data_IF_553059077980
#
_entry.id   IF_553059077980
#
_cell.length_a   1.000
_cell.length_b   1.000
_cell.length_c   1.000
_cell.angle_alpha   90.00
_cell.angle_beta   90.00
_cell.angle_gamma   90.00
#
_symmetry.space_group_name_H-M   'P 1'
#
loop_
_entity.id
_entity.type
_entity.pdbx_description
1 polymer ?
#
# COMPACT_ATOMS: atom_id res chain seq x y z
N UNK A 1 17.59 67.78 8.44
CA UNK A 1 18.03 66.23 9.62
C UNK A 1 17.61 65.65 8.49
N UNK A 2 18.91 64.57 8.86
CA UNK A 2 18.74 63.03 8.54
C UNK A 2 18.50 61.96 9.55
N UNK A 3 17.14 61.58 9.31
CA UNK A 3 16.80 60.60 9.66
C UNK A 3 17.57 58.90 9.10
N UNK A 4 17.87 58.83 10.85
CA UNK A 4 18.63 57.55 10.41
C UNK A 4 17.38 56.39 10.41
N UNK A 5 18.13 55.17 9.83
CA UNK A 5 16.87 53.90 9.41
C UNK A 5 17.62 53.09 10.86
N UNK A 6 17.10 53.02 11.52
CA UNK A 6 17.05 51.40 12.36
C UNK A 6 16.45 50.48 11.56
N UNK A 7 17.16 49.09 11.38
CA UNK A 7 16.57 48.10 10.54
C UNK A 7 15.55 47.42 11.72
N UNK A 8 14.66 46.87 11.29
CA UNK A 8 13.94 45.99 12.05
C UNK A 8 14.40 44.62 12.16
N UNK A 9 14.85 43.83 13.19
CA UNK A 9 14.70 42.44 13.30
C UNK A 9 13.54 41.81 13.23
N UNK A 10 13.42 41.13 12.10
CA UNK A 10 12.57 40.05 11.87
C UNK A 10 12.91 38.70 12.22
N UNK A 11 12.25 38.81 14.04
CA UNK A 11 12.32 37.19 14.84
C UNK A 11 11.92 36.69 13.42
N UNK A 12 12.51 35.41 13.26
CA UNK A 12 11.90 34.05 12.65
C UNK A 12 11.35 32.77 13.54
N UNK A 13 10.13 32.85 13.45
CA UNK A 13 9.55 32.03 14.32
C UNK A 13 9.67 30.75 13.64
N UNK A 14 10.46 29.92 13.58
CA UNK A 14 10.29 28.49 13.48
C UNK A 14 9.32 27.60 13.84
N UNK A 15 8.18 27.64 13.69
CA UNK A 15 7.37 26.42 13.73
C UNK A 15 7.93 25.70 13.41
N UNK A 16 8.06 24.97 14.44
CA UNK A 16 8.32 22.89 15.09
C UNK A 16 7.12 22.79 14.66
N UNK A 17 7.59 21.84 13.72
CA UNK A 17 6.48 20.99 13.30
C UNK A 17 6.24 19.45 14.00
N UNK A 18 5.50 19.69 15.34
CA UNK A 18 5.19 18.41 16.32
C UNK A 18 4.99 17.37 15.50
N UNK A 19 6.07 16.47 14.66
CA UNK A 19 5.65 15.23 14.19
C UNK A 19 5.22 14.81 15.40
N UNK A 20 3.29 14.24 14.88
CA UNK A 20 2.72 13.00 15.56
C UNK A 20 2.87 12.21 15.45
N UNK A 21 3.43 11.61 16.24
CA UNK A 21 4.14 10.08 16.32
C UNK A 21 2.58 9.18 16.58
N UNK A 22 1.82 9.39 15.59
CA UNK A 22 0.71 8.26 15.42
C UNK A 22 1.13 6.91 14.83
N UNK A 23 0.19 6.21 14.38
CA UNK A 23 0.39 4.51 14.41
C UNK A 23 0.21 5.36 12.36
N UNK A 24 1.24 4.89 11.61
CA UNK A 24 1.33 4.43 10.60
C UNK A 24 0.41 3.80 9.54
N UNK A 25 -0.93 4.59 8.54
CA UNK A 25 -1.83 3.69 8.39
C UNK A 25 -1.07 3.46 6.85
N UNK A 26 -1.50 2.12 7.32
CA UNK A 26 -0.85 1.20 5.67
C UNK A 26 -2.25 0.66 4.77
N UNK A 27 -2.43 1.00 3.69
CA UNK A 27 -3.60 0.78 2.91
C UNK A 27 -3.80 0.70 1.54
N UNK A 28 -3.77 -0.50 1.05
CA UNK A 28 -3.48 -1.74 -0.10
C UNK A 28 -4.53 -1.48 -0.78
N UNK A 29 -5.19 0.06 -1.46
CA UNK A 29 -6.36 0.12 -1.99
C UNK A 29 -6.52 -0.65 -2.93
N UNK A 30 -5.85 -0.97 -4.39
CA UNK A 30 -5.79 -1.53 -5.21
C UNK A 30 -6.03 -3.33 -5.10
N UNK A 31 -5.59 -3.70 -4.15
CA UNK A 31 -6.12 -4.95 -3.27
C UNK A 31 -7.24 -4.93 -3.04
N UNK A 32 -7.59 -4.13 -2.13
CA UNK A 32 -9.14 -4.19 -1.25
C UNK A 32 -10.00 -3.77 -2.13
N UNK A 33 -10.06 -3.32 -3.45
CA UNK A 33 -11.20 -2.88 -4.41
C UNK A 33 -11.36 -4.14 -5.41
N UNK A 34 -9.66 -4.85 -5.83
CA UNK A 34 -9.81 -6.10 -6.67
C UNK A 34 -10.49 -7.17 -5.98
N UNK A 35 -9.74 -7.92 -4.14
CA UNK A 35 -10.63 -8.70 -4.10
C UNK A 35 -11.96 -8.41 -3.75
N UNK A 36 -12.76 -7.25 -3.34
CA UNK A 36 -14.05 -6.75 -3.06
C UNK A 36 -15.08 -7.04 -4.63
N UNK A 37 -14.33 -6.66 -5.71
CA UNK A 37 -14.81 -6.57 -6.86
C UNK A 37 -14.95 -8.13 -7.36
N UNK A 38 -13.83 -8.74 -6.83
CA UNK A 38 -14.29 -10.36 -7.18
C UNK A 38 -15.17 -11.34 -6.79
N UNK A 39 -15.36 -10.68 -5.71
CA UNK A 39 -15.30 -11.93 -4.57
C UNK A 39 -17.38 -11.10 -4.64
N UNK A 40 -17.64 -10.14 -4.69
CA UNK A 40 -18.96 -9.48 -4.65
C UNK A 40 -19.44 -8.95 -5.68
N UNK A 41 -19.47 -9.88 -6.97
CA UNK A 41 -20.46 -9.50 -7.82
C UNK A 41 -19.82 -9.46 -9.69
N UNK A 42 -18.58 -8.95 -9.73
CA UNK A 42 -17.65 -8.45 -10.80
C UNK A 42 -17.07 -9.46 -11.63
N UNK A 43 -16.78 -10.38 -10.93
CA UNK A 43 -16.56 -11.74 -11.98
C UNK A 43 -17.63 -12.01 -12.83
N UNK A 44 -18.74 -11.94 -12.69
CA UNK A 44 -19.82 -11.97 -13.24
C UNK A 44 -20.68 -10.19 -14.40
N UNK A 45 -19.48 -9.53 -13.83
CA UNK A 45 -19.78 -8.27 -14.29
C UNK A 45 -21.66 -7.50 -14.03
N UNK A 46 -21.69 -8.38 -12.48
CA UNK A 46 -22.70 -7.68 -11.64
C UNK A 46 -22.78 -6.53 -11.13
N UNK A 47 -22.20 -5.54 -11.66
CA UNK A 47 -22.34 -4.21 -11.14
C UNK A 47 -23.57 -3.59 -9.68
N UNK A 48 -24.49 -4.13 -10.18
CA UNK A 48 -25.51 -3.46 -9.07
C UNK A 48 -25.01 -4.38 -7.96
N UNK A 49 -24.98 -5.59 -7.68
CA UNK A 49 -24.51 -6.57 -6.51
C UNK A 49 -23.33 -5.80 -6.17
N UNK A 50 -22.47 -5.69 -6.28
CA UNK A 50 -21.59 -4.97 -5.91
C UNK A 50 -21.84 -3.74 -5.31
N UNK A 51 -22.44 -2.53 -6.35
CA UNK A 51 -22.71 -1.54 -5.68
C UNK A 51 -24.26 -1.49 -4.10
N UNK A 52 -24.36 -2.67 -4.03
CA UNK A 52 -25.26 -3.43 -2.78
C UNK A 52 -24.40 -3.87 -1.68
N UNK A 53 -22.95 -4.03 -2.19
CA UNK A 53 -22.05 -4.48 -1.18
C UNK A 53 -21.65 -3.59 -0.75
N UNK A 54 -20.91 -2.38 -1.44
CA UNK A 54 -20.27 -1.14 -1.06
C UNK A 54 -21.47 -0.57 -0.36
N UNK A 55 -22.92 -0.26 -0.34
CA UNK A 55 -23.93 0.39 0.49
C UNK A 55 -23.63 0.05 1.85
N UNK A 56 -24.20 -1.58 1.82
CA UNK A 56 -23.47 -2.42 3.34
C UNK A 56 -22.41 -1.78 4.06
N UNK A 57 -21.27 -2.18 3.48
CA UNK A 57 -19.90 -1.79 3.85
C UNK A 57 -19.99 -0.45 4.46
N UNK A 58 -20.58 0.48 3.70
CA UNK A 58 -20.34 1.93 4.34
C UNK A 58 -21.55 2.28 5.64
N UNK A 59 -22.12 1.40 5.51
CA UNK A 59 -23.75 1.64 6.43
C UNK A 59 -22.73 0.65 7.81
N UNK A 60 -22.39 -0.15 7.69
CA UNK A 60 -21.07 -1.16 8.69
C UNK A 60 -20.32 0.14 9.32
N UNK A 61 -19.43 0.18 8.52
CA UNK A 61 -18.46 1.12 8.70
C UNK A 61 -18.49 2.21 9.19
N UNK A 62 -19.89 2.99 9.13
CA UNK A 62 -20.18 4.46 10.52
C UNK A 62 -20.92 3.91 11.07
N UNK A 63 -21.25 2.37 11.33
CA UNK A 63 -21.79 2.24 12.90
C UNK A 63 -21.13 1.59 13.87
N UNK A 64 -19.44 1.25 13.17
CA UNK A 64 -18.86 1.27 14.03
C UNK A 64 -17.91 1.94 14.25
N UNK A 65 -17.53 3.04 13.45
CA UNK A 65 -16.86 4.56 13.82
C UNK A 65 -18.18 5.38 14.44
N UNK A 66 -18.67 5.03 14.58
CA UNK A 66 -20.05 5.61 15.39
C UNK A 66 -19.81 7.51 14.29
N UNK A 67 -19.94 7.10 13.21
CA UNK A 67 -20.01 8.27 12.24
C UNK A 67 -20.98 8.30 11.58
N UNK A 68 -22.72 8.24 12.30
CA UNK A 68 -23.73 8.25 12.04
C UNK A 68 -23.88 9.75 10.97
N UNK A 69 -24.93 9.70 9.13
CA UNK A 69 -25.14 10.31 8.54
C UNK A 69 -26.64 11.31 9.31
N UNK A 70 -26.72 11.61 10.85
CA UNK A 70 -27.74 12.02 11.18
C UNK A 70 -28.82 10.83 11.76
N UNK A 71 -29.60 11.20 12.14
CA UNK A 71 -31.16 10.39 12.61
C UNK A 71 -31.92 9.96 11.75
N UNK A 72 -33.02 9.42 12.09
CA UNK A 72 -34.14 9.15 11.57
C UNK A 72 -35.08 9.82 10.68
N UNK A 73 -34.96 11.13 11.35
CA UNK A 73 -35.77 12.21 11.01
C UNK A 73 -34.85 13.63 10.55
N UNK A 74 -33.46 13.63 10.86
CA UNK A 74 -32.63 14.69 10.07
C UNK A 74 -31.58 14.06 10.11
N UNK A 75 -31.24 14.65 8.53
CA UNK A 75 -29.70 14.23 7.81
C UNK A 75 -29.22 15.61 8.44
N UNK A 76 -27.66 14.77 8.72
CA UNK A 76 -26.65 15.87 8.78
C UNK A 76 -25.31 15.43 7.79
N UNK A 77 -24.83 16.18 7.06
CA UNK A 77 -23.76 15.51 6.48
C UNK A 77 -22.44 15.39 7.72
N UNK A 78 -21.83 14.11 7.68
CA UNK A 78 -20.76 13.96 8.20
C UNK A 78 -19.58 13.32 7.12
N UNK A 79 -18.56 14.56 7.02
CA UNK A 79 -17.68 13.90 5.69
C UNK A 79 -16.86 13.33 6.87
N UNK A 80 -15.77 12.81 6.05
CA UNK A 80 -14.34 12.17 7.12
C UNK A 80 -13.62 13.30 6.88
N UNK A 81 -13.17 14.18 7.92
CA UNK A 81 -11.83 15.00 7.92
C UNK A 81 -10.64 14.59 8.46
N UNK A 82 -9.55 14.79 8.68
CA UNK A 82 -8.44 14.50 9.02
C UNK A 82 -8.48 14.33 10.58
N UNK A 83 -9.43 15.14 11.51
CA UNK A 83 -9.67 15.37 12.93
C UNK A 83 -10.05 13.56 13.29
N UNK A 84 -11.01 13.05 12.31
CA UNK A 84 -11.12 11.76 12.26
C UNK A 84 -10.71 10.17 12.19
N UNK A 85 -8.99 11.15 11.61
CA UNK A 85 -8.58 9.59 11.00
C UNK A 85 -7.44 8.86 12.89
N UNK A 86 -8.59 8.16 13.81
CA UNK A 86 -7.59 7.71 14.67
C UNK A 86 -7.39 6.41 14.47
N UNK A 87 -8.48 5.75 13.28
CA UNK A 87 -8.06 4.40 12.79
C UNK A 87 -8.36 4.48 11.17
N UNK A 88 -7.74 3.32 10.50
CA UNK A 88 -6.92 3.14 9.34
C UNK A 88 -8.90 2.85 8.71
N UNK A 89 -9.60 2.27 9.30
CA UNK A 89 -10.71 2.21 8.96
C UNK A 89 -11.56 3.42 8.87
N UNK A 90 -11.33 4.71 8.74
CA UNK A 90 -11.86 5.91 8.28
C UNK A 90 -11.67 6.06 6.86
N UNK A 91 -10.71 5.67 6.16
CA UNK A 91 -9.95 5.73 5.18
C UNK A 91 -11.16 4.88 4.10
N UNK A 92 -11.17 3.54 4.82
CA UNK A 92 -12.60 3.49 3.90
C UNK A 92 -13.69 3.72 3.45
N UNK A 93 -13.90 4.47 4.36
CA UNK A 93 -15.25 4.95 3.97
C UNK A 93 -15.22 5.99 2.95
N UNK A 94 -14.32 7.11 2.57
CA UNK A 94 -14.76 7.61 1.22
C UNK A 94 -13.89 6.60 0.65
N UNK A 95 -12.92 5.70 0.13
CA UNK A 95 -12.78 4.58 -0.91
C UNK A 95 -14.33 4.26 -1.01
N UNK A 96 -15.19 3.11 -0.34
CA UNK A 96 -15.98 2.48 -0.33
C UNK A 96 -17.05 3.42 -1.49
N UNK A 97 -17.46 4.88 -0.87
CA UNK A 97 -18.63 6.13 -1.58
C UNK A 97 -17.89 5.84 -2.69
N UNK A 98 -16.55 6.43 -2.94
CA UNK A 98 -16.28 6.21 -4.74
C UNK A 98 -16.38 4.90 -5.39
N UNK A 99 -16.01 3.81 -4.71
CA UNK A 99 -16.42 2.29 -5.46
C UNK A 99 -17.94 2.26 -5.54
N UNK A 100 -19.05 2.93 -4.91
CA UNK A 100 -20.57 2.83 -4.79
C UNK A 100 -20.64 3.39 -6.04
N UNK A 101 -19.83 4.75 -6.17
CA UNK A 101 -20.21 5.59 -7.34
C UNK A 101 -20.27 5.55 -8.80
N UNK A 102 -18.52 4.52 -8.24
CA UNK A 102 -17.97 4.19 -9.54
C UNK A 102 -19.09 2.92 -10.20
N UNK A 103 -19.37 2.14 -8.94
CA UNK A 103 -19.82 0.51 -9.67
C UNK A 103 -21.07 1.13 -10.38
N UNK A 104 -21.84 2.11 -9.32
CA UNK A 104 -23.68 2.73 -10.32
C UNK A 104 -23.04 3.29 -11.65
N UNK A 105 -21.70 3.90 -12.24
CA UNK A 105 -21.39 4.64 -13.44
C UNK A 105 -21.53 3.72 -14.29
N UNK A 106 -20.73 1.84 -13.93
CA UNK A 106 -20.55 1.56 -14.48
C UNK A 106 -22.06 0.45 -14.83
N UNK A 107 -22.58 0.65 -14.16
CA UNK A 107 -23.89 0.05 -14.30
C UNK A 107 -24.47 0.49 -15.33
N UNK A 108 -24.70 2.43 -15.24
CA UNK A 108 -25.45 2.89 -16.51
C UNK A 108 -24.48 2.52 -17.77
N UNK A 109 -23.50 2.60 -17.57
CA UNK A 109 -22.93 2.38 -18.50
C UNK A 109 -23.54 1.55 -19.62
N UNK A 110 -23.82 0.27 -19.23
CA UNK A 110 -24.06 -1.26 -19.69
C UNK A 110 -25.56 -1.10 -19.90
N UNK A 111 -26.16 0.10 -18.96
CA UNK A 111 -27.94 0.44 -19.71
C UNK A 111 -27.62 1.47 -20.75
N UNK A 112 -26.69 2.43 -20.48
CA UNK A 112 -26.95 3.27 -21.46
C UNK A 112 -26.53 2.88 -23.31
N UNK A 113 -26.18 1.58 -23.74
CA UNK A 113 -26.35 0.63 -24.59
C UNK A 113 -27.66 0.71 -25.23
N UNK A 114 -29.34 0.54 -24.61
CA UNK A 114 -30.45 0.56 -24.65
C UNK A 114 -30.88 1.87 -24.14
N UNK A 115 -30.76 2.73 -23.43
CA UNK A 115 -31.26 3.87 -22.46
C UNK A 115 -30.18 4.98 -23.10
N UNK A 116 -29.44 5.56 -24.28
CA UNK A 116 -28.87 6.92 -24.03
C UNK A 116 -28.71 7.51 -23.21
N UNK A 117 -30.09 8.14 -22.53
CA UNK A 117 -30.31 9.37 -21.80
C UNK A 117 -29.73 8.79 -20.61
N UNK A 118 -29.70 7.47 -19.89
CA UNK A 118 -28.55 7.41 -18.99
C UNK A 118 -27.35 7.73 -19.04
N UNK A 119 -26.50 8.12 -19.87
CA UNK A 119 -24.88 8.63 -20.02
C UNK A 119 -25.24 9.88 -19.10
N UNK A 120 -26.09 10.63 -18.67
CA UNK A 120 -25.64 11.88 -18.60
C UNK A 120 -25.89 11.64 -16.70
N UNK A 121 -26.33 10.53 -16.15
CA UNK A 121 -26.82 10.08 -15.17
C UNK A 121 -25.18 9.31 -14.62
N UNK A 122 -24.73 8.90 -15.57
CA UNK A 122 -23.41 7.52 -15.76
C UNK A 122 -22.18 9.10 -15.41
N UNK A 123 -22.45 9.91 -16.03
CA UNK A 123 -21.28 11.27 -16.09
C UNK A 123 -21.73 12.28 -14.16
N UNK A 124 -22.67 12.09 -13.81
CA UNK A 124 -23.13 12.80 -12.92
C UNK A 124 -22.31 11.60 -11.53
N UNK A 125 -22.84 10.08 -11.64
CA UNK A 125 -21.87 9.34 -10.99
C UNK A 125 -20.45 9.27 -10.63
N UNK A 126 -20.17 9.67 -11.84
CA UNK A 126 -17.99 9.39 -12.18
C UNK A 126 -17.65 10.90 -11.27
N UNK A 127 -18.28 11.75 -11.56
CA UNK A 127 -18.23 13.11 -10.82
C UNK A 127 -18.01 13.09 -9.52
N UNK A 128 -18.82 12.55 -8.99
CA UNK A 128 -18.92 11.68 -7.69
C UNK A 128 -18.44 11.30 -6.99
N UNK A 129 -18.19 10.14 -7.40
CA UNK A 129 -16.78 9.03 -7.61
C UNK A 129 -15.18 9.69 -7.19
N UNK A 130 -15.18 10.85 -8.09
CA UNK A 130 -13.89 11.75 -8.26
C UNK A 130 -13.74 12.64 -6.92
N UNK A 131 -14.84 13.07 -6.45
CA UNK A 131 -14.74 14.09 -5.48
C UNK A 131 -14.75 13.46 -4.06
N UNK A 132 -15.14 11.75 -4.32
CA UNK A 132 -15.09 10.89 -2.83
C UNK A 132 -13.09 10.59 -2.85
N UNK A 133 -12.53 9.97 -4.42
CA UNK A 133 -11.37 9.95 -4.29
C UNK A 133 -10.46 11.11 -3.83
N UNK A 134 -10.90 12.94 -4.20
CA UNK A 134 -10.18 13.41 -4.13
C UNK A 134 -10.22 13.85 -2.73
N UNK A 135 -11.42 13.38 -1.86
CA UNK A 135 -11.80 13.12 -0.23
C UNK A 135 -10.48 12.45 0.00
N UNK A 136 -10.17 11.25 -0.49
CA UNK A 136 -9.60 10.18 -0.31
C UNK A 136 -8.20 10.47 -0.22
N UNK A 137 -8.14 11.20 -1.26
CA UNK A 137 -6.00 11.58 -1.56
C UNK A 137 -5.80 12.85 -0.53
N UNK A 138 -6.70 13.91 -0.29
CA UNK A 138 -6.39 14.90 0.73
C UNK A 138 -6.09 14.42 1.97
N UNK A 139 -7.01 13.51 2.39
CA UNK A 139 -7.12 12.45 3.82
C UNK A 139 -5.30 11.77 3.75
N UNK A 140 -5.36 10.91 2.63
CA UNK A 140 -4.05 10.13 2.63
C UNK A 140 -2.46 10.96 2.69
N UNK A 141 -2.70 12.19 1.97
CA UNK A 141 -1.62 13.55 2.61
C UNK A 141 -0.83 13.92 3.34
N UNK A 142 -2.08 13.36 4.44
CA UNK A 142 -1.56 13.99 5.79
C UNK A 142 -0.45 12.92 6.45
N UNK A 143 0.13 13.24 7.26
CA UNK A 143 1.44 12.24 8.72
C UNK A 143 1.23 11.30 8.90
N UNK A 144 0.07 10.53 8.98
CA UNK A 144 -0.23 10.12 9.87
C UNK A 144 -0.56 8.10 8.66
N UNK A 145 -0.18 8.63 7.20
CA UNK A 145 -0.50 8.03 6.22
C UNK A 145 0.63 7.53 5.76
N UNK A 146 1.22 6.29 5.18
CA UNK A 146 2.24 5.56 4.46
C UNK A 146 2.60 5.99 3.29
N UNK A 147 3.80 6.60 2.72
CA UNK A 147 4.15 6.94 1.68
C UNK A 147 3.33 5.83 0.22
N UNK A 148 3.45 4.25 0.85
CA UNK A 148 3.03 3.55 -0.51
C UNK A 148 1.40 4.15 -0.67
N UNK A 149 1.01 4.19 0.88
CA UNK A 149 -0.67 4.94 0.37
C UNK A 149 -1.29 6.32 -0.03
N UNK A 150 -0.15 7.15 -0.21
CA UNK A 150 -0.53 8.47 -0.68
C UNK A 150 0.08 8.32 -2.16
N UNK A 151 0.49 7.64 -2.79
CA UNK A 151 1.00 7.09 -3.82
C UNK A 151 -0.27 5.99 -4.49
N UNK A 152 -1.07 5.33 -3.79
CA UNK A 152 -1.78 4.30 -3.93
C UNK A 152 -3.44 5.12 -3.95
N UNK A 153 -3.36 5.99 -3.38
CA UNK A 153 -4.71 7.15 -3.19
C UNK A 153 -4.39 7.96 -4.65
N UNK A 154 -3.31 8.88 -4.98
CA UNK A 154 -3.22 9.35 -6.09
C UNK A 154 -3.28 8.44 -7.26
N UNK A 155 -2.96 7.45 -7.42
CA UNK A 155 -2.90 6.79 -8.53
C UNK A 155 -4.72 6.38 -8.57
N UNK A 156 -5.03 5.67 -7.95
CA UNK A 156 -6.62 5.78 -7.69
C UNK A 156 -7.66 6.77 -8.57
N UNK A 157 -7.25 8.11 -8.03
CA UNK A 157 -7.32 9.60 -8.53
C UNK A 157 -7.68 9.96 -9.81
N UNK A 158 -6.28 9.51 -10.10
CA UNK A 158 -6.13 9.89 -11.21
C UNK A 158 -6.43 8.56 -12.29
N UNK A 159 -6.56 7.45 -12.35
CA UNK A 159 -8.06 6.62 -12.86
C UNK A 159 -9.57 6.99 -12.75
N UNK A 160 -9.65 7.26 -11.57
CA UNK A 160 -11.19 8.17 -12.10
C UNK A 160 -11.39 9.25 -12.66
N UNK A 161 -10.36 9.83 -12.40
CA UNK A 161 -10.47 11.84 -13.03
C UNK A 161 -10.07 10.92 -14.66
N UNK A 162 -9.61 10.09 -15.35
CA UNK A 162 -9.13 9.45 -16.47
C UNK A 162 -10.67 8.93 -17.37
N UNK A 163 -10.91 8.37 -16.28
CA UNK A 163 -12.37 7.38 -16.85
C UNK A 163 -13.52 8.52 -16.93
N UNK A 164 -13.59 9.78 -16.26
CA UNK A 164 -14.46 10.92 -16.50
C UNK A 164 -14.31 11.40 -17.04
N UNK A 165 -13.06 12.15 -17.72
CA UNK A 165 -12.73 12.95 -19.65
C UNK A 165 -12.90 11.46 -20.19
N UNK A 166 -12.52 10.38 -20.23
CA UNK A 166 -12.94 9.70 -20.89
C UNK A 166 -14.27 9.72 -21.84
N UNK A 167 -15.45 9.38 -20.66
CA UNK A 167 -16.67 9.52 -21.16
C UNK A 167 -17.36 11.16 -21.40
N UNK A 168 -16.20 11.91 -21.20
CA UNK A 168 -16.60 13.49 -21.09
C UNK A 168 -16.37 13.60 -22.78
N UNK A 169 -15.49 12.81 -23.38
CA UNK A 169 -14.67 12.63 -24.79
C UNK A 169 -13.65 13.86 -24.62
N UNK A 170 -12.89 14.10 -23.40
CA UNK A 170 -11.86 14.83 -23.13
C UNK A 170 -11.30 13.98 -23.67
N UNK A 171 -10.16 13.45 -24.44
CA UNK A 171 -9.30 12.55 -25.10
C UNK A 171 -7.65 13.03 -24.31
N UNK A 172 -7.81 14.41 -24.46
CA UNK A 172 -6.08 14.65 -24.23
C UNK A 172 -6.02 14.88 -22.66
N UNK A 173 -6.78 15.57 -21.85
CA UNK A 173 -7.32 14.77 -20.41
C UNK A 173 -7.29 13.57 -19.85
N UNK A 174 -8.09 12.91 -20.68
CA UNK A 174 -8.34 11.98 -20.21
C UNK A 174 -6.84 10.99 -20.18
N UNK A 175 -5.86 11.08 -21.29
CA UNK A 175 -4.69 10.56 -21.87
C UNK A 175 -4.16 10.98 -20.81
N UNK A 176 -3.35 11.96 -20.50
CA UNK A 176 -2.76 12.59 -19.43
C UNK A 176 -3.24 11.50 -18.01
N UNK A 177 -3.99 11.72 -17.09
CA UNK A 177 -4.36 11.07 -16.37
C UNK A 177 -4.24 9.67 -16.32
N UNK A 178 -4.83 8.91 -17.20
CA UNK A 178 -4.51 7.53 -17.42
C UNK A 178 -3.18 7.28 -17.39
N UNK A 179 -2.30 7.76 -18.32
CA UNK A 179 -0.61 7.41 -17.88
C UNK A 179 -0.09 8.29 -16.88
N UNK A 180 -0.69 9.06 -15.75
CA UNK A 180 -0.27 9.40 -14.67
C UNK A 180 -0.28 8.14 -13.66
N UNK A 181 -1.96 7.62 -13.63
CA UNK A 181 -1.72 6.46 -13.29
C UNK A 181 -1.46 5.31 -13.52
N UNK A 182 -0.92 5.04 -14.92
CA UNK A 182 -0.25 3.60 -15.27
C UNK A 182 1.38 4.23 -14.65
N UNK A 183 1.98 4.92 -15.10
CA UNK A 183 3.52 5.25 -14.49
C UNK A 183 3.67 5.04 -12.98
N UNK A 184 2.47 5.29 -11.80
CA UNK A 184 2.66 5.47 -10.21
C UNK A 184 2.25 4.17 -10.08
N UNK A 185 1.63 3.50 -10.81
CA UNK A 185 0.78 1.92 -10.95
C UNK A 185 2.05 0.70 -11.16
N UNK A 186 2.99 1.42 -12.28
CA UNK A 186 3.68 0.59 -12.42
C UNK A 186 5.31 0.90 -11.63
N UNK A 187 5.58 2.07 -11.04
CA UNK A 187 6.63 2.04 -9.59
C UNK A 187 6.31 1.19 -8.94
N UNK A 188 4.51 1.22 -8.82
CA UNK A 188 4.48 0.52 -7.35
C UNK A 188 4.52 -0.59 -7.09
N UNK A 189 4.48 -1.30 -8.40
CA UNK A 189 4.74 -2.56 -8.67
C UNK A 189 6.29 -2.99 -8.48
N UNK A 190 7.25 -2.00 -8.31
CA UNK A 190 8.61 -2.71 -8.48
C UNK A 190 8.56 -2.86 -6.85
N UNK A 191 8.30 -1.84 -5.77
CA UNK A 191 8.40 -1.42 -4.38
C UNK A 191 7.84 -3.05 -4.00
N UNK A 192 6.63 -3.47 -4.23
CA UNK A 192 5.71 -4.75 -3.71
C UNK A 192 6.37 -5.77 -3.94
N UNK A 193 5.99 -6.59 -2.98
CA UNK A 193 6.74 -8.01 -3.45
C UNK A 193 5.53 -8.91 -4.23
N UNK A 194 6.42 -10.29 -4.72
CA UNK A 194 5.85 -11.03 -6.14
C UNK A 194 4.60 -11.05 -6.22
N UNK A 195 3.84 -11.38 -5.06
CA UNK A 195 2.37 -11.92 -4.84
C UNK A 195 1.32 -10.44 -5.35
N UNK A 196 1.40 -9.89 -5.02
CA UNK A 196 0.98 -8.80 -5.01
C UNK A 196 0.77 -7.68 -6.66
N UNK A 197 2.36 -8.03 -7.37
CA UNK A 197 2.22 -7.64 -8.45
C UNK A 197 1.67 -7.80 -9.50
N UNK A 198 1.23 -9.05 -9.60
CA UNK A 198 0.75 -9.98 -10.59
C UNK A 198 -1.04 -8.77 -10.32
N UNK A 199 -1.60 -7.63 -9.52
CA UNK A 199 -2.29 -7.33 -9.33
C UNK A 199 -2.04 -5.99 -10.13
N UNK A 200 -1.10 -4.94 -9.52
CA UNK A 200 -0.51 -4.26 -10.35
C UNK A 200 -0.41 -4.49 -12.22
N UNK A 201 0.73 -5.17 -12.46
CA UNK A 201 -0.09 -5.52 -13.88
C UNK A 201 -1.01 -5.97 -14.55
N UNK A 202 -1.72 -6.50 -13.97
CA UNK A 202 -3.11 -6.64 -14.62
C UNK A 202 -3.81 -5.45 -14.99
N UNK A 203 -3.58 -4.13 -13.81
CA UNK A 203 -4.19 -3.45 -13.49
C UNK A 203 -3.61 -2.10 -14.76
N UNK A 204 -2.36 -2.04 -14.87
CA UNK A 204 -1.53 -1.47 -16.29
C UNK A 204 -2.48 -2.00 -17.30
N UNK A 205 -2.46 -3.53 -17.51
CA UNK A 205 -3.06 -3.82 -18.96
C UNK A 205 -4.31 -3.48 -19.16
N UNK A 206 -5.07 -3.64 -17.86
CA UNK A 206 -6.42 -3.37 -17.98
C UNK A 206 -6.46 -1.48 -18.26
N UNK A 207 -5.48 -0.38 -18.50
CA UNK A 207 -5.79 0.47 -19.28
C UNK A 207 -5.44 1.16 -20.62
N UNK A 208 -4.68 -0.18 -20.93
CA UNK A 208 -3.72 -0.21 -22.23
C UNK A 208 -4.61 0.19 -23.48
N UNK A 209 -6.16 -0.52 -23.60
CA UNK A 209 -6.78 -0.44 -24.66
C UNK A 209 -7.89 0.99 -24.75
N UNK A 210 -8.01 1.32 -23.62
CA UNK A 210 -8.27 2.82 -23.34
C UNK A 210 -7.03 3.90 -23.56
N UNK A 211 -5.66 4.15 -23.15
CA UNK A 211 -5.02 4.90 -23.54
C UNK A 211 -4.93 4.65 -24.94
N UNK A 212 -4.47 3.96 -25.80
CA UNK A 212 -4.77 3.25 -27.42
C UNK A 212 -5.78 3.91 -27.93
N UNK A 213 -6.85 4.08 -27.80
CA UNK A 213 -8.51 4.68 -27.87
C UNK A 213 -7.84 6.50 -27.90
N UNK A 214 -7.23 6.42 -26.57
CA UNK A 214 -7.12 7.99 -26.26
C UNK A 214 -6.30 8.50 -27.90
N UNK A 215 -5.20 7.92 -28.05
CA UNK A 215 -4.33 8.28 -29.15
C UNK A 215 -4.90 7.94 -30.15
N UNK A 216 -5.57 7.34 -30.63
CA UNK A 216 -6.29 7.14 -32.18
C UNK A 216 -6.97 8.21 -32.09
N UNK A 217 -8.16 8.54 -31.06
CA UNK A 217 -8.88 9.74 -31.20
C UNK A 217 -8.20 10.65 -31.09
N UNK A 218 -6.71 11.34 -30.72
CA UNK A 218 -6.45 12.15 -30.74
C UNK A 218 -5.93 12.42 -32.39
N UNK A 219 -5.79 11.70 -32.98
CA UNK A 219 -5.41 11.63 -34.49
C UNK A 219 -3.75 11.86 -35.03
N UNK A 220 -2.84 11.62 -34.04
CA UNK A 220 -1.34 11.89 -33.52
C UNK A 220 -0.90 10.38 -33.55
N UNK A 221 -0.27 9.48 -34.21
CA UNK A 221 0.50 8.65 -34.19
C UNK A 221 1.87 8.76 -33.45
N UNK A 222 2.12 9.78 -33.50
CA UNK A 222 4.09 11.01 -33.42
C UNK A 222 3.24 11.51 -31.48
N UNK A 223 2.17 11.34 -30.72
CA UNK A 223 1.64 12.33 -29.88
C UNK A 223 2.20 11.44 -28.53
N UNK A 224 2.19 9.84 -28.66
CA UNK A 224 2.77 9.25 -27.79
C UNK A 224 4.39 9.42 -27.59
N UNK A 225 4.70 9.78 -28.33
CA UNK A 225 6.25 10.11 -28.24
C UNK A 225 6.69 11.73 -27.80
N UNK A 226 5.73 12.24 -28.17
CA UNK A 226 6.00 13.55 -27.93
C UNK A 226 5.23 14.06 -26.47
N UNK A 227 4.25 13.49 -26.48
CA UNK A 227 3.62 14.11 -24.74
C UNK A 227 4.92 13.14 -24.08
N UNK A 228 5.29 11.83 -24.17
CA UNK A 228 6.27 11.25 -23.22
C UNK A 228 7.75 12.52 -22.77
N UNK A 229 8.19 13.30 -24.15
CA UNK A 229 8.80 14.36 -23.79
C UNK A 229 8.58 15.56 -23.44
N UNK A 230 7.37 15.86 -23.76
CA UNK A 230 6.74 17.14 -22.76
C UNK A 230 6.26 17.33 -21.59
N UNK A 231 5.73 15.96 -21.17
CA UNK A 231 5.41 15.34 -19.63
C UNK A 231 7.24 15.77 -18.71
N UNK A 232 7.65 15.19 -19.37
CA UNK A 232 9.29 14.84 -18.29
C UNK A 232 9.20 16.31 -17.98
N UNK A 233 9.19 17.43 -18.28
CA UNK A 233 9.00 18.88 -17.53
C UNK A 233 8.12 18.92 -16.34
N UNK A 234 6.90 18.94 -16.77
CA UNK A 234 5.68 19.43 -15.82
C UNK A 234 5.83 18.25 -14.69
N UNK A 235 5.80 17.01 -15.19
CA UNK A 235 6.28 15.83 -14.58
C UNK A 235 7.32 15.27 -13.69
N UNK A 236 8.41 16.37 -13.71
CA UNK A 236 9.08 16.24 -12.99
C UNK A 236 9.75 16.50 -11.84
N UNK A 237 8.91 17.38 -11.12
CA UNK A 237 9.12 17.73 -10.19
C UNK A 237 7.72 16.64 -9.03
N UNK A 238 7.01 16.23 -9.78
CA UNK A 238 6.21 15.31 -9.76
C UNK A 238 6.43 13.57 -9.83
N UNK A 239 7.49 13.67 -10.50
CA UNK A 239 8.50 12.65 -10.10
C UNK A 239 9.38 12.16 -9.50
N UNK A 240 9.80 13.52 -9.17
CA UNK A 240 10.93 13.65 -8.10
C UNK A 240 10.24 13.58 -6.61
N UNK A 241 9.06 14.02 -6.57
CA UNK A 241 8.25 13.61 -5.08
C UNK A 241 8.14 12.39 -5.40
N UNK A 242 7.77 11.58 -5.99
CA UNK A 242 7.27 10.21 -6.51
C UNK A 242 8.92 9.47 -5.57
N UNK A 243 9.48 9.96 -6.78
CA UNK A 243 11.04 9.37 -6.18
C UNK A 243 11.28 9.24 -5.08
N UNK A 244 10.87 10.07 -4.57
CA UNK A 244 11.46 10.78 -2.89
C UNK A 244 10.57 9.68 -1.99
N UNK A 245 9.28 9.62 -2.21
CA UNK A 245 8.16 8.89 -1.88
C UNK A 245 8.64 7.36 -1.50
N UNK A 246 9.32 7.00 -3.00
CA UNK A 246 9.25 5.64 -2.91
C UNK A 246 10.92 5.37 -2.32
N UNK A 247 11.92 6.45 -1.94
CA UNK A 247 12.78 5.93 -1.47
C UNK A 247 12.52 5.70 -0.03
N UNK A 248 11.50 6.41 0.69
CA UNK A 248 10.61 6.62 2.10
C UNK A 248 10.21 5.54 2.10
N UNK A 249 9.56 5.42 1.22
CA UNK A 249 8.84 3.44 1.39
C UNK A 249 9.73 2.86 1.64
N UNK A 250 10.84 2.57 0.77
CA UNK A 250 11.90 1.53 0.63
C UNK A 250 12.36 1.74 1.92
N UNK A 251 12.84 3.16 2.99
CA UNK A 251 13.53 2.89 4.30
C UNK A 251 12.81 2.21 5.12
N UNK A 252 11.62 3.01 4.95
CA UNK A 252 10.39 2.09 6.23
C UNK A 252 10.12 0.69 5.94
N UNK A 253 9.89 0.25 4.75
CA UNK A 253 10.11 -1.47 4.07
C UNK A 253 11.59 -2.24 4.50
N UNK A 254 12.65 -1.26 3.92
CA UNK A 254 13.69 -1.91 4.74
C UNK A 254 14.31 -2.15 5.83
N UNK A 255 13.12 -1.95 6.59
CA UNK A 255 13.52 -2.63 8.64
C UNK A 255 12.98 -4.90 8.27
N UNK A 256 12.92 -4.92 7.12
CA UNK A 256 12.14 -6.32 6.57
C UNK A 256 13.37 -6.86 5.72
N UNK A 257 14.20 -7.69 5.83
CA UNK A 257 15.64 -8.65 5.18
C UNK A 257 14.42 -9.15 4.69
N UNK A 258 14.85 -9.06 3.20
CA UNK A 258 13.61 -9.60 1.93
C UNK A 258 14.29 -10.87 1.38
N UNK A 259 15.82 -11.02 1.60
CA UNK A 259 16.65 -12.27 1.39
C UNK A 259 17.51 -12.73 2.67
N UNK A 260 17.86 -14.25 2.83
CA UNK A 260 18.63 -14.55 3.70
C UNK A 260 19.32 -15.58 2.69
N UNK A 261 21.03 -15.16 2.07
CA UNK A 261 22.18 -16.41 1.64
C UNK A 261 22.45 -17.42 2.79
N UNK A 262 21.80 -18.91 2.32
CA UNK A 262 22.56 -20.02 2.61
C UNK A 262 23.13 -20.77 2.56
N UNK A 263 24.03 -21.57 2.25
CA UNK A 263 25.20 -22.51 1.64
C UNK A 263 24.71 -22.51 -0.04
N UNK A 264 25.11 -21.09 -0.30
CA UNK A 264 25.07 -20.73 -1.46
C UNK A 264 23.58 -20.47 -2.56
N UNK A 265 22.60 -20.88 -1.39
CA UNK A 265 21.39 -20.14 -1.97
C UNK A 265 20.36 -19.24 -1.61
N UNK A 266 19.60 -18.14 -2.17
CA UNK A 266 19.10 -17.37 -1.26
C UNK A 266 18.10 -17.56 -1.54
N UNK A 267 17.36 -17.41 0.09
CA UNK A 267 16.06 -17.85 0.44
C UNK A 267 15.04 -16.16 0.20
N UNK A 268 14.20 -16.18 -0.13
CA UNK A 268 13.07 -15.14 0.10
C UNK A 268 12.35 -15.09 1.54
N UNK A 269 12.75 -14.14 2.42
CA UNK A 269 11.71 -14.44 3.46
C UNK A 269 10.59 -13.34 3.52
N UNK A 270 9.66 -14.77 3.52
CA UNK A 270 8.09 -13.50 3.42
C UNK A 270 7.54 -13.42 5.00
N UNK A 271 7.88 -14.04 5.55
CA UNK A 271 7.20 -13.28 7.43
C UNK A 271 8.35 -12.43 7.65
N UNK A 272 7.19 -11.05 8.02
CA UNK A 272 8.06 -10.08 8.68
C UNK A 272 8.88 -10.12 10.33
N UNK A 273 8.00 -11.34 10.87
CA UNK A 273 8.56 -11.53 12.27
C UNK A 273 9.65 -12.27 12.15
N UNK A 274 9.62 -13.24 11.08
CA UNK A 274 11.11 -14.12 10.93
C UNK A 274 12.13 -13.36 10.41
N UNK A 275 11.75 -12.03 9.43
CA UNK A 275 12.32 -11.18 9.14
C UNK A 275 13.19 -10.81 10.06
N UNK A 276 12.43 -10.05 10.95
CA UNK A 276 13.34 -9.40 12.21
C UNK A 276 13.85 -9.88 13.27
N UNK A 277 13.95 -11.11 13.40
CA UNK A 277 14.59 -12.09 13.71
C UNK A 277 16.14 -12.32 13.01
N UNK A 278 15.88 -12.27 12.00
CA UNK A 278 17.50 -12.12 10.76
C UNK A 278 18.06 -11.41 10.80
N UNK A 279 17.66 -10.40 11.14
CA UNK A 279 18.08 -8.88 11.31
C UNK A 279 18.79 -8.46 12.78
N UNK A 280 17.76 -8.90 14.28
CA UNK A 280 18.51 -9.27 15.45
C UNK A 280 19.61 -9.94 15.20
N UNK A 281 19.24 -11.48 14.54
CA UNK A 281 20.91 -12.54 14.62
C UNK A 281 22.09 -11.50 13.84
N UNK A 282 21.53 -10.80 12.92
CA UNK A 282 23.18 -10.36 12.56
C UNK A 282 23.49 -9.29 13.24
N UNK A 283 22.75 -8.26 13.74
CA UNK A 283 23.12 -7.38 15.17
C UNK A 283 23.73 -8.23 16.12
N UNK A 284 23.28 -9.61 16.71
CA UNK A 284 24.23 -10.20 17.33
C UNK A 284 25.67 -10.64 17.45
N UNK A 285 26.79 -10.10 18.01
CA UNK A 285 27.93 -10.76 17.56
C UNK A 285 28.11 -12.20 17.68
N UNK A 286 28.74 -12.39 16.97
CA UNK A 286 28.87 -14.01 16.55
C UNK A 286 29.96 -14.66 17.42
N UNK A 287 30.89 -14.15 17.96
CA UNK A 287 31.46 -14.11 19.23
C UNK A 287 31.34 -13.72 20.53
N UNK A 288 30.37 -14.03 21.52
CA UNK A 288 29.95 -13.24 23.09
C UNK A 288 31.13 -14.36 23.75
N UNK A 289 32.40 -13.82 24.10
CA UNK A 289 33.21 -14.66 24.97
C UNK A 289 32.94 -14.21 26.25
N UNK A 290 32.86 -13.39 26.59
CA UNK A 290 32.46 -12.85 28.38
C UNK A 290 31.37 -13.61 28.84
N UNK A 291 31.48 -14.52 30.13
CA UNK A 291 30.75 -15.26 30.54
C UNK A 291 30.10 -14.77 31.70
N UNK A 292 29.49 -13.64 31.71
CA UNK A 292 28.35 -12.58 32.32
C UNK A 292 27.07 -13.22 32.09
N UNK A 293 26.36 -13.27 33.25
CA UNK A 293 25.03 -13.88 33.10
C UNK A 293 23.50 -13.21 32.28
N UNK A 294 24.42 -11.57 31.83
CA UNK A 294 23.43 -10.64 31.11
C UNK A 294 23.56 -11.36 29.93
N UNK A 295 24.58 -11.78 29.42
CA UNK A 295 25.09 -12.77 27.90
C UNK A 295 24.33 -13.98 27.58
N UNK A 296 24.26 -14.51 29.02
CA UNK A 296 23.73 -15.71 29.34
C UNK A 296 21.86 -15.60 28.57
N UNK A 297 21.53 -14.86 29.33
CA UNK A 297 19.82 -14.43 29.10
C UNK A 297 19.64 -13.46 28.31
N UNK A 298 20.59 -13.06 27.44
CA UNK A 298 20.51 -12.33 25.99
C UNK A 298 20.28 -13.67 24.93
N UNK A 299 21.28 -14.78 25.10
CA UNK A 299 21.08 -15.51 24.30
C UNK A 299 20.40 -16.82 24.44
N UNK A 300 19.61 -16.73 25.91
CA UNK A 300 18.26 -17.31 25.71
C UNK A 300 16.94 -16.55 25.38
N UNK A 301 16.90 -15.40 25.22
CA UNK A 301 15.78 -14.49 24.63
C UNK A 301 16.27 -14.50 23.46
N UNK A 302 16.99 -14.54 22.72
CA UNK A 302 17.37 -14.91 21.19
C UNK A 302 16.99 -16.27 20.43
N UNK A 303 17.52 -17.67 21.56
CA UNK A 303 16.75 -18.98 21.03
C UNK A 303 15.37 -18.97 21.75
N UNK A 304 14.34 -18.45 22.64
CA UNK A 304 13.46 -17.88 22.21
C UNK A 304 12.54 -17.87 21.22
N UNK A 305 12.97 -16.34 20.72
CA UNK A 305 12.59 -15.83 19.59
C UNK A 305 12.94 -16.92 18.20
N UNK A 306 13.80 -17.60 18.43
CA UNK A 306 14.05 -18.19 16.98
C UNK A 306 13.18 -19.80 17.13
N UNK A 307 12.46 -20.01 18.79
CA UNK A 307 11.71 -20.28 18.46
C UNK A 307 10.47 -20.41 17.83
N UNK A 308 9.98 -19.45 18.11
CA UNK A 308 8.73 -18.25 18.03
C UNK A 308 8.58 -18.55 16.68
N UNK A 309 10.12 -18.34 16.13
CA UNK A 309 9.92 -18.05 14.37
C UNK A 309 9.68 -19.37 13.39
N UNK A 310 10.73 -20.36 14.04
CA UNK A 310 10.48 -21.59 13.51
C UNK A 310 8.85 -22.40 13.60
N UNK A 311 8.05 -21.82 14.80
CA UNK A 311 7.11 -22.15 14.72
C UNK A 311 5.96 -21.87 13.99
N UNK A 312 6.50 -20.01 13.67
CA UNK A 312 5.58 -19.76 12.56
C UNK A 312 5.83 -20.07 10.96
N UNK A 313 7.13 -20.77 11.08
CA UNK A 313 7.59 -21.04 9.54
C UNK A 313 6.83 -22.52 9.02
N UNK A 314 6.80 -23.06 10.69
CA UNK A 314 6.25 -24.43 10.73
C UNK A 314 4.63 -24.32 10.12
N UNK A 315 3.84 -23.37 11.03
CA UNK A 315 2.33 -23.33 10.62
C UNK A 315 2.17 -22.76 8.93
N UNK A 316 3.38 -21.77 8.25
CA UNK A 316 3.06 -22.02 6.53
C UNK A 316 3.33 -22.87 5.82
N UNK A 317 3.88 -23.57 6.60
CA UNK A 317 4.43 -24.62 5.82
C UNK A 317 2.75 -25.73 5.45
N UNK A 318 2.57 -25.99 6.92
CA UNK A 318 1.61 -27.26 6.97
C UNK A 318 0.44 -26.36 6.31
N UNK A 319 -0.29 -24.81 6.55
CA UNK A 319 -0.79 -23.79 5.47
C UNK A 319 -0.92 -24.38 4.10
N UNK A 320 -0.08 -24.24 3.27
CA UNK A 320 0.46 -24.57 2.05
C UNK A 320 0.45 -25.50 1.89
N UNK A 321 0.99 -27.08 2.29
CA UNK A 321 0.54 -28.46 2.48
C UNK A 321 -1.20 -28.52 2.48
N UNK A 322 -1.77 -27.83 3.05
CA UNK A 322 -3.38 -27.87 2.76
C UNK A 322 -3.92 -27.56 2.16
N UNK A 323 -3.15 -26.89 0.70
CA UNK A 323 -3.92 -26.25 -0.57
C UNK A 323 -3.25 -27.00 -1.65
N UNK A 324 -3.49 -27.11 -2.84
CA UNK A 324 -3.20 -28.03 -3.48
C UNK A 324 -1.55 -27.60 -4.61
N UNK A 325 -1.55 -28.65 -4.60
CA UNK A 325 -0.27 -29.28 -5.53
C UNK A 325 0.53 -28.82 -6.25
N UNK A 326 0.24 -27.31 -6.64
CA UNK A 326 1.19 -25.96 -7.34
C UNK A 326 2.39 -25.20 -6.95
N UNK A 327 2.23 -25.56 -5.21
CA UNK A 327 3.18 -25.08 -4.37
C UNK A 327 4.71 -25.59 -4.34
N UNK A 328 5.20 -26.33 -4.59
CA UNK A 328 6.15 -27.24 -4.81
C UNK A 328 7.90 -26.46 -4.23
N UNK A 329 7.79 -25.56 -5.34
CA UNK A 329 8.49 -25.03 -4.78
C UNK A 329 9.08 -23.53 -3.95
N UNK A 330 7.77 -23.08 -3.34
CA UNK A 330 7.62 -22.26 -2.39
C UNK A 330 8.02 -23.43 -1.08
N UNK A 331 6.92 -24.40 -1.07
CA UNK A 331 7.52 -25.62 0.40
C UNK A 331 8.86 -25.67 0.29
N UNK A 332 9.51 -25.73 -0.76
CA UNK A 332 11.07 -26.26 -0.39
C UNK A 332 11.64 -24.94 -0.02
N UNK A 333 11.60 -24.20 -0.72
CA UNK A 333 12.24 -22.88 -0.18
C UNK A 333 12.44 -22.59 1.70
N UNK A 334 10.73 -22.66 2.27
CA UNK A 334 10.82 -22.31 3.56
C UNK A 334 11.08 -23.60 3.88
N UNK A 335 11.01 -25.02 3.64
CA UNK A 335 11.89 -26.18 4.68
C UNK A 335 13.48 -26.03 4.31
N UNK A 336 14.19 -25.17 3.35
CA UNK A 336 15.46 -24.71 3.68
C UNK A 336 15.33 -23.50 5.04
N UNK A 337 14.51 -22.30 4.79
CA UNK A 337 14.63 -21.68 5.79
C UNK A 337 14.28 -21.93 6.73
N UNK A 338 13.56 -23.06 7.30
CA UNK A 338 13.50 -23.81 8.71
C UNK A 338 14.64 -24.63 8.76
N UNK A 339 15.60 -25.23 8.04
CA UNK A 339 16.56 -25.84 8.26
C UNK A 339 17.36 -25.19 8.54
N UNK A 340 17.67 -23.53 8.23
CA UNK A 340 18.36 -22.47 8.23
C UNK A 340 18.49 -21.64 10.17
N UNK A 341 17.11 -21.57 10.14
CA UNK A 341 16.56 -21.11 11.42
C UNK A 341 17.00 -22.01 13.17
N UNK A 342 16.97 -23.49 11.88
CA UNK A 342 17.22 -24.97 13.06
C UNK A 342 19.04 -24.82 13.18
N UNK A 343 19.67 -24.20 12.07
CA UNK A 343 21.21 -24.69 12.36
C UNK A 343 21.46 -23.15 13.33
N UNK A 344 20.73 -22.06 13.26
CA UNK A 344 20.92 -20.73 14.07
C UNK A 344 20.88 -21.46 15.80
N UNK A 345 19.42 -21.97 16.34
CA UNK A 345 18.96 -22.44 17.07
C UNK A 345 20.28 -23.35 17.75
N UNK A 346 20.59 -24.15 17.01
CA UNK A 346 21.92 -24.81 17.36
C UNK A 346 23.37 -24.51 17.89
N UNK A 347 23.39 -23.89 16.83
CA UNK A 347 24.77 -22.69 16.99
C UNK A 347 24.37 -22.15 18.56
N UNK A 348 23.56 -21.19 18.74
CA UNK A 348 23.05 -20.14 20.08
C UNK A 348 23.14 -21.21 20.87
N UNK A 349 22.60 -22.29 20.94
CA UNK A 349 22.70 -23.44 21.87
C UNK A 349 23.67 -23.74 22.31
N UNK A 350 24.41 -24.37 21.62
CA UNK A 350 26.12 -23.90 21.80
C UNK A 350 27.08 -23.15 22.60
N UNK A 351 26.69 -22.21 21.99
CA UNK A 351 27.33 -21.08 22.55
C UNK A 351 26.67 -20.57 23.83
N UNK A 352 25.90 -20.92 24.28
CA UNK A 352 25.34 -20.79 25.87
C UNK A 352 25.95 -21.71 26.35
N UNK A 353 26.06 -22.81 26.03
CA UNK A 353 26.26 -24.06 26.81
C UNK A 353 27.99 -23.80 27.32
N UNK A 354 28.71 -23.01 26.33
CA UNK A 354 30.08 -22.98 26.26
C UNK A 354 30.26 -22.03 27.28
N UNK A 355 29.11 -21.26 27.65
CA UNK A 355 29.42 -19.67 28.71
C UNK A 355 29.29 -19.99 29.88
N UNK A 356 27.99 -21.04 29.99
CA UNK A 356 27.40 -21.69 31.53
C UNK A 356 28.68 -22.56 31.75
N UNK A 357 29.30 -23.01 31.03
CA UNK A 357 30.96 -23.73 31.80
C UNK A 357 32.08 -23.17 31.43
N UNK A 358 32.40 -22.31 30.84
CA UNK A 358 33.20 -21.52 31.22
C UNK A 358 33.37 -20.34 32.24
N UNK A 359 31.79 -20.06 32.68
CA UNK A 359 31.42 -19.47 34.25
C UNK A 359 31.66 -20.28 35.20
N UNK A 360 32.02 -21.97 35.22
CA UNK A 360 31.38 -22.88 36.27
C UNK A 360 33.04 -22.97 36.59
N UNK A 361 33.98 -22.86 35.43
CA UNK A 361 35.40 -23.01 35.33
C UNK A 361 36.02 -21.74 36.03
N UNK A 362 35.87 -20.65 36.06
CA UNK A 362 36.64 -19.41 37.20
C UNK A 362 36.35 -20.14 38.46
N UNK A 363 37.46 -20.24 39.06
CA UNK A 363 37.29 -20.38 40.63
C UNK A 363 37.10 -19.61 41.63
#
# INVERSE_FOLDING_TARGET
>A
MVVANTPVLVEDQEESQTLVEGPVFTLEILKIISDSQQQHGLRHSDYQRYRGYCTRRIRRLRKTLHLPQGDKRHFKRRDVTEAHLKDEKFLYIPLMLAERAWGYAMQLRQESNTEPRKRFHLISKLRKAVTYAEQLDGLCQSELCDARSKLEAQAYLSFLKGTLHFELKAWKEAMDNLQQAQVVYEKLSALVDENDHSIYKAKCEDLTPSLRYCSYSIGDNTAISDLKSLQGAVQGDMLDTLDRLMVDARLKSAGSKREVSWRGKSIPVSIASVSSFLMAEEEMPQAIEDPTQANIDQIERHIISCKDAIGLVRDEINALKSKSTSEVASVKSLQLLMSYLQHIRLSRSNQRTLLMIAKLSKP
#
